data_IF_072704793355
#
_entry.id   IF_072704793355
#
_cell.length_a   1.000
_cell.length_b   1.000
_cell.length_c   1.000
_cell.angle_alpha   90.00
_cell.angle_beta   90.00
_cell.angle_gamma   90.00
#
_symmetry.space_group_name_H-M   'P 1'
#
loop_
_entity.id
_entity.type
_entity.pdbx_description
1 polymer ?
#
# COMPACT_ATOMS: atom_id res chain seq x y z
N UNK A 1 -14.15 -18.20 23.62
CA UNK A 1 -15.86 -17.33 23.67
C UNK A 1 -15.34 -16.23 22.98
N UNK A 2 -15.29 -16.42 21.43
CA UNK A 2 -14.88 -15.19 20.52
C UNK A 2 -15.40 -14.86 19.02
N UNK A 3 -16.42 -16.16 18.75
CA UNK A 3 -16.96 -16.48 17.68
C UNK A 3 -18.33 -15.95 17.23
N UNK A 4 -18.81 -15.42 18.22
CA UNK A 4 -20.38 -15.14 18.19
C UNK A 4 -20.74 -13.72 17.46
N UNK A 5 -19.65 -12.67 17.32
CA UNK A 5 -19.87 -11.29 16.95
C UNK A 5 -20.32 -10.69 15.67
N UNK A 6 -20.10 -12.06 14.56
CA UNK A 6 -20.19 -11.28 13.00
C UNK A 6 -20.97 -12.41 12.80
N UNK A 7 -22.68 -11.87 12.32
CA UNK A 7 -23.47 -12.62 11.86
C UNK A 7 -23.04 -13.44 10.53
N UNK A 8 -23.19 -15.16 10.54
CA UNK A 8 -23.54 -15.85 9.90
C UNK A 8 -22.65 -17.00 8.68
N UNK A 9 -21.96 -14.92 8.33
CA UNK A 9 -20.77 -14.94 7.53
C UNK A 9 -18.96 -15.65 7.49
N UNK A 10 -19.25 -16.99 6.49
CA UNK A 10 -18.02 -18.17 6.80
C UNK A 10 -16.59 -16.95 6.29
N UNK A 11 -15.85 -16.77 7.39
CA UNK A 11 -14.60 -15.83 6.47
C UNK A 11 -14.05 -16.48 5.88
N UNK A 12 -13.56 -16.35 4.28
CA UNK A 12 -12.68 -16.64 3.61
C UNK A 12 -11.12 -16.47 3.76
N UNK A 13 -10.72 -16.73 4.13
CA UNK A 13 -8.96 -16.04 4.52
C UNK A 13 -8.35 -15.73 3.12
N UNK A 14 -8.31 -17.08 2.38
CA UNK A 14 -7.35 -16.73 0.81
C UNK A 14 -7.88 -15.90 0.37
N UNK A 15 -8.65 -15.53 -0.17
CA UNK A 15 -9.23 -14.34 -0.83
C UNK A 15 -8.94 -12.63 -0.43
N UNK A 16 -9.32 -13.09 0.71
CA UNK A 16 -9.04 -11.43 1.54
C UNK A 16 -7.63 -11.52 1.39
N UNK A 17 -6.33 -12.19 2.22
CA UNK A 17 -5.40 -11.89 1.46
C UNK A 17 -4.67 -12.00 0.52
N UNK A 18 -5.22 -12.71 -0.76
CA UNK A 18 -4.75 -12.60 -1.77
C UNK A 18 -4.76 -11.07 -2.27
N UNK A 19 -5.78 -10.33 -1.93
CA UNK A 19 -6.42 -8.89 -2.46
C UNK A 19 -5.22 -8.29 -1.76
N UNK A 20 -4.93 -8.64 -0.44
CA UNK A 20 -3.81 -7.73 0.08
C UNK A 20 -2.54 -7.63 -0.72
N UNK A 21 -2.24 -9.11 -0.60
CA UNK A 21 -0.77 -9.53 -0.95
C UNK A 21 -0.68 -8.42 -2.72
N UNK A 22 -1.77 -9.03 -3.23
CA UNK A 22 -1.88 -8.25 -4.90
C UNK A 22 -1.40 -6.87 -4.57
N UNK A 23 -2.24 -5.68 -3.89
CA UNK A 23 -2.31 -4.71 -4.08
C UNK A 23 -0.92 -4.06 -3.47
N UNK A 24 -0.27 -4.94 -2.10
CA UNK A 24 0.95 -4.58 -1.31
C UNK A 24 2.49 -5.10 -2.30
N UNK A 25 2.13 -6.25 -2.90
CA UNK A 25 2.97 -6.21 -4.18
C UNK A 25 2.96 -4.87 -5.26
N UNK A 26 2.24 -4.79 -5.75
CA UNK A 26 2.08 -3.60 -6.19
C UNK A 26 2.52 -2.09 -5.83
N UNK A 27 2.66 -1.61 -4.78
CA UNK A 27 2.76 -0.69 -3.84
C UNK A 27 4.13 -1.25 -3.80
N UNK A 28 5.09 -1.89 -3.06
CA UNK A 28 6.91 -2.51 -3.27
C UNK A 28 7.64 -2.14 -4.94
N UNK A 29 6.69 -3.08 -5.66
CA UNK A 29 7.34 -3.14 -7.13
C UNK A 29 7.37 -1.29 -7.15
N UNK A 30 6.27 -0.95 -7.14
CA UNK A 30 6.23 0.49 -8.19
C UNK A 30 7.40 1.53 -7.61
N UNK A 31 7.69 0.71 -6.45
CA UNK A 31 8.58 1.47 -5.49
C UNK A 31 10.26 1.53 -5.80
N UNK A 32 10.06 0.34 -6.37
CA UNK A 32 11.57 -0.10 -7.00
C UNK A 32 11.90 -0.20 -8.31
N UNK A 33 10.65 -0.30 -9.07
CA UNK A 33 11.04 0.00 -10.62
C UNK A 33 10.66 1.01 -10.91
N UNK A 34 10.40 2.22 -10.23
CA UNK A 34 10.74 3.74 -10.63
C UNK A 34 12.09 3.93 -10.26
N UNK A 35 12.81 3.35 -9.56
CA UNK A 35 14.40 3.27 -9.43
C UNK A 35 14.82 3.14 -10.90
N UNK A 36 14.63 2.39 -11.78
CA UNK A 36 15.49 1.99 -12.85
C UNK A 36 15.19 3.17 -14.15
N UNK A 37 13.94 3.50 -13.99
CA UNK A 37 13.88 4.61 -14.64
C UNK A 37 14.13 6.37 -14.37
N UNK A 38 14.76 6.61 -13.28
CA UNK A 38 15.19 7.75 -12.90
C UNK A 38 16.01 8.72 -13.68
N UNK A 39 17.05 7.69 -14.68
CA UNK A 39 17.87 8.25 -15.46
C UNK A 39 17.09 8.55 -16.86
N UNK A 40 15.86 8.24 -17.12
CA UNK A 40 15.12 8.49 -18.39
C UNK A 40 14.20 9.38 -17.98
N UNK A 41 14.23 9.94 -16.52
CA UNK A 41 13.31 10.75 -16.03
C UNK A 41 14.38 12.13 -16.36
N UNK A 42 15.57 12.04 -16.13
CA UNK A 42 16.22 13.00 -15.70
C UNK A 42 16.22 13.79 -17.40
N UNK A 43 16.50 13.31 -18.49
CA UNK A 43 16.68 13.47 -19.54
C UNK A 43 14.86 13.63 -19.87
N UNK A 44 14.14 13.43 -19.72
CA UNK A 44 12.43 13.59 -20.04
C UNK A 44 11.68 14.90 -19.85
N UNK A 45 12.07 15.34 -18.85
CA UNK A 45 11.90 16.82 -18.14
C UNK A 45 12.58 17.95 -17.65
N UNK A 46 14.03 17.22 -18.35
CA UNK A 46 15.44 18.19 -18.02
C UNK A 46 15.69 18.39 -16.62
N UNK A 47 15.64 17.95 -15.66
CA UNK A 47 16.10 17.90 -14.31
C UNK A 47 16.96 17.42 -13.90
N UNK A 48 17.78 17.97 -12.66
CA UNK A 48 19.02 17.44 -12.24
C UNK A 48 18.65 16.26 -11.74
N UNK A 49 19.67 15.57 -11.30
CA UNK A 49 19.41 14.06 -10.73
C UNK A 49 19.18 13.85 -9.32
N UNK A 50 19.18 15.64 -8.47
CA UNK A 50 18.87 15.73 -7.20
C UNK A 50 17.60 15.66 -7.33
N UNK A 51 17.09 16.49 -7.89
CA UNK A 51 15.26 17.11 -8.02
C UNK A 51 14.63 15.61 -8.37
N UNK A 52 14.99 14.32 -9.61
CA UNK A 52 14.31 13.50 -9.75
C UNK A 52 14.51 12.62 -8.43
N UNK A 53 15.68 12.27 -7.72
CA UNK A 53 15.39 11.75 -6.30
C UNK A 53 14.38 11.91 -5.53
N UNK A 54 13.45 13.24 -5.58
CA UNK A 54 12.44 13.25 -4.65
C UNK A 54 11.30 12.80 -5.18
N UNK A 55 11.24 12.02 -6.35
CA UNK A 55 10.28 10.91 -6.64
C UNK A 55 10.44 9.64 -5.64
N UNK A 56 11.25 9.24 -5.28
CA UNK A 56 11.74 7.87 -4.50
C UNK A 56 12.06 8.69 -3.01
N UNK A 57 12.62 9.55 -2.30
CA UNK A 57 12.35 10.30 -1.39
C UNK A 57 11.17 11.01 -0.97
N UNK A 58 10.55 11.74 -1.80
CA UNK A 58 9.52 12.15 -0.96
C UNK A 58 7.78 10.75 -1.02
N UNK A 59 8.38 9.85 -1.41
CA UNK A 59 7.46 8.75 -1.10
C UNK A 59 7.30 7.91 -0.50
N UNK A 60 9.36 7.54 0.22
CA UNK A 60 9.26 7.18 1.45
C UNK A 60 9.04 8.25 2.47
N UNK A 61 9.24 9.45 2.33
CA UNK A 61 8.72 10.17 3.40
C UNK A 61 7.40 10.39 3.64
N UNK A 62 6.44 10.26 2.84
CA UNK A 62 4.84 10.01 3.01
C UNK A 62 4.64 8.50 3.51
N UNK A 63 5.43 8.02 3.62
CA UNK A 63 5.56 6.26 3.93
C UNK A 63 5.62 6.33 5.14
N UNK A 64 6.91 7.36 5.77
CA UNK A 64 7.48 7.32 6.72
C UNK A 64 6.53 8.11 7.93
N UNK A 65 5.83 9.13 7.57
CA UNK A 65 4.93 9.70 8.55
C UNK A 65 3.31 8.91 8.63
N UNK A 66 3.26 8.18 7.27
CA UNK A 66 1.21 7.47 7.49
C UNK A 66 1.91 6.26 8.10
N UNK A 67 2.77 5.97 8.24
CA UNK A 67 2.98 3.89 8.68
C UNK A 67 2.36 3.94 9.91
N UNK A 68 2.74 5.17 10.77
CA UNK A 68 2.58 5.39 12.63
C UNK A 68 1.03 5.92 12.51
N UNK A 69 0.54 6.84 11.76
CA UNK A 69 -0.58 7.35 11.54
C UNK A 69 -1.92 6.38 11.42
N UNK A 70 -1.47 5.06 10.39
CA UNK A 70 -2.47 4.34 9.89
C UNK A 70 -2.49 2.99 11.02
N UNK A 71 -1.77 3.33 12.24
CA UNK A 71 -2.14 2.18 13.19
C UNK A 71 -3.26 3.15 14.27
N UNK A 72 -3.24 4.15 14.36
CA UNK A 72 -4.50 4.66 14.79
C UNK A 72 -5.95 4.88 13.99
N UNK A 73 -5.32 4.82 12.71
CA UNK A 73 -6.95 4.72 11.54
C UNK A 73 -7.03 3.51 11.91
N UNK A 74 -6.54 2.07 11.78
CA UNK A 74 -6.79 0.81 12.16
C UNK A 74 -7.98 0.84 13.64
N UNK A 75 -8.05 1.39 14.63
CA UNK A 75 -8.49 1.38 15.94
C UNK A 75 -10.10 2.08 15.01
N UNK A 76 -10.02 3.36 14.19
CA UNK A 76 -11.06 4.16 14.01
C UNK A 76 -12.30 3.86 12.94
N UNK A 77 -11.06 3.08 11.96
CA UNK A 77 -11.93 2.61 10.65
C UNK A 77 -12.77 1.45 11.05
N UNK A 78 -13.23 0.31 10.14
CA UNK A 78 -13.32 -0.53 9.31
C UNK A 78 -11.93 -1.61 8.78
N UNK A 79 -11.97 -2.29 8.74
CA UNK A 79 -10.82 -3.36 7.83
C UNK A 79 -11.37 -2.95 6.14
N UNK A 80 -12.41 -3.41 6.13
CA UNK A 80 -13.14 -3.13 4.95
C UNK A 80 -12.80 -1.32 3.97
N UNK A 81 -13.54 -0.64 5.07
CA UNK A 81 -13.02 0.94 4.77
C UNK A 81 -11.93 1.25 4.39
N UNK A 82 -11.12 0.91 5.22
CA UNK A 82 -9.34 1.28 4.89
C UNK A 82 -8.76 0.69 4.12
N UNK A 83 -9.50 -0.78 3.23
CA UNK A 83 -8.70 -1.55 2.24
C UNK A 83 -9.22 -0.48 0.97
N UNK A 84 -10.26 -0.53 1.19
CA UNK A 84 -10.83 0.47 -0.35
C UNK A 84 -10.41 1.75 -0.32
N UNK A 85 -10.08 2.37 0.70
CA UNK A 85 -9.48 3.83 0.79
C UNK A 85 -8.47 3.70 0.23
N UNK A 86 -7.48 2.86 0.71
CA UNK A 86 -5.90 2.42 0.44
C UNK A 86 -5.49 2.19 -1.61
N UNK A 87 -6.55 1.51 -1.72
CA UNK A 87 -6.58 0.65 -2.68
C UNK A 87 -6.96 1.86 -3.81
N UNK A 88 -8.05 2.50 -3.47
CA UNK A 88 -8.16 3.79 -4.26
C UNK A 88 -7.30 4.70 -4.64
N UNK A 89 -6.65 5.12 -3.56
CA UNK A 89 -5.65 6.25 -3.13
C UNK A 89 -4.41 5.98 -4.22
N UNK A 90 -3.93 4.30 -4.65
CA UNK A 90 -3.00 3.40 -5.04
C UNK A 90 -3.37 3.51 -6.40
N UNK A 91 -4.70 3.44 -6.77
CA UNK A 91 -5.11 3.64 -8.27
C UNK A 91 -4.86 4.70 -8.68
N UNK A 92 -5.33 5.82 -8.29
CA UNK A 92 -5.34 6.99 -8.08
C UNK A 92 -4.44 7.99 -8.33
N UNK A 93 -3.14 7.34 -7.49
CA UNK A 93 -1.69 8.25 -7.49
C UNK A 93 -1.22 7.13 -8.71
N UNK A 94 -1.27 5.66 -9.00
CA UNK A 94 -0.85 5.11 -10.08
C UNK A 94 -1.32 6.14 -11.56
N UNK A 95 -2.73 6.16 -11.65
CA UNK A 95 -3.14 6.89 -12.74
C UNK A 95 -2.61 8.49 -12.90
N UNK A 96 -2.83 8.99 -11.91
CA UNK A 96 -1.66 10.45 -12.20
C UNK A 96 -0.48 10.53 -12.43
N UNK A 97 0.13 9.41 -12.02
CA UNK A 97 1.88 9.07 -12.39
C UNK A 97 1.69 8.77 -13.97
N UNK A 98 0.87 7.50 -14.46
CA UNK A 98 0.43 6.84 -15.77
C UNK A 98 0.55 8.23 -16.67
N UNK A 99 -0.59 9.04 -16.35
CA UNK A 99 -0.63 10.54 -17.54
C UNK A 99 0.13 11.20 -17.03
N UNK A 100 1.37 11.80 -16.23
CA UNK A 100 1.75 12.85 -15.60
C UNK A 100 2.77 13.16 -17.06
N UNK A 101 2.10 14.25 -17.44
CA UNK A 101 3.45 14.79 -18.42
C UNK A 101 4.47 15.98 -18.07
N UNK A 102 4.29 16.01 -16.60
CA UNK A 102 5.36 17.12 -15.85
C UNK A 102 5.79 16.07 -14.70
N UNK A 103 7.00 16.63 -14.10
CA UNK A 103 7.31 16.30 -13.06
C UNK A 103 6.60 16.30 -11.78
N UNK A 104 6.23 17.57 -11.91
CA UNK A 104 5.32 18.18 -10.44
C UNK A 104 4.16 17.52 -10.82
N UNK A 105 3.39 16.85 -11.79
CA UNK A 105 2.02 15.88 -11.54
C UNK A 105 2.95 14.18 -11.26
N UNK A 106 3.91 13.85 -11.89
CA UNK A 106 4.49 12.51 -11.39
C UNK A 106 4.63 12.73 -10.00
N UNK A 107 5.07 13.81 -9.28
CA UNK A 107 5.44 13.66 -8.10
C UNK A 107 4.06 13.62 -7.05
N UNK A 108 3.13 14.46 -7.46
CA UNK A 108 1.67 14.38 -6.70
C UNK A 108 1.48 12.84 -7.09
N UNK A 109 1.29 12.23 -8.58
CA UNK A 109 1.28 10.91 -8.11
C UNK A 109 1.78 10.17 -6.95
N UNK A 110 2.87 9.94 -7.20
CA UNK A 110 3.77 9.47 -6.24
C UNK A 110 3.34 9.75 -4.48
N UNK A 111 3.22 10.72 -4.68
CA UNK A 111 2.83 11.61 -2.92
C UNK A 111 1.41 10.38 -2.52
N UNK A 112 0.52 10.78 -3.26
CA UNK A 112 -1.23 10.15 -3.68
C UNK A 112 -1.21 8.38 -3.90
N UNK A 113 -0.29 7.86 -4.42
CA UNK A 113 0.01 6.06 -4.45
C UNK A 113 1.01 5.56 -3.05
N UNK A 114 1.74 6.30 -2.08
CA UNK A 114 2.32 6.72 -1.22
C UNK A 114 1.44 6.65 0.22
N UNK A 115 0.28 7.15 -0.07
CA UNK A 115 -0.88 7.07 0.91
C UNK A 115 -1.71 5.88 1.26
N UNK A 116 -1.85 5.20 -0.43
CA UNK A 116 -2.34 4.06 -0.35
C UNK A 116 -0.98 3.11 0.48
N UNK A 117 0.33 2.35 0.04
CA UNK A 117 0.83 1.94 0.62
C UNK A 117 0.99 2.19 2.17
N UNK A 118 0.90 2.96 2.32
CA UNK A 118 1.49 3.45 3.55
C UNK A 118 -0.04 2.49 4.72
N UNK A 119 -0.84 3.10 4.40
CA UNK A 119 -2.43 2.10 5.20
C UNK A 119 -2.32 0.62 4.80
N UNK A 120 -1.95 0.36 3.74
CA UNK A 120 -1.80 -1.15 3.35
C UNK A 120 -1.24 -2.08 4.22
N UNK A 121 0.20 -1.84 4.44
CA UNK A 121 0.85 -2.56 5.13
C UNK A 121 0.37 -3.08 6.72
N UNK A 122 0.44 -2.34 7.53
CA UNK A 122 0.09 -2.23 8.99
C UNK A 122 -0.78 -3.06 8.41
N UNK A 123 -2.99 -2.70 7.48
CA UNK A 123 -3.78 -3.22 7.39
C UNK A 123 -3.65 -4.61 7.33
N UNK A 124 -2.97 -5.03 6.17
CA UNK A 124 -2.76 -6.45 6.00
C UNK A 124 -1.82 -7.37 7.29
N UNK A 125 -0.94 -6.86 8.14
CA UNK A 125 -0.59 -7.56 9.17
C UNK A 125 -1.47 -7.29 10.36
N UNK A 126 -2.77 -6.68 10.44
CA UNK A 126 -3.15 -6.72 11.11
C UNK A 126 -4.29 -7.54 11.08
N UNK A 127 -4.73 -7.72 10.00
CA UNK A 127 -5.88 -8.51 9.36
C UNK A 127 -5.48 -10.05 9.49
N UNK A 128 -4.68 -10.32 9.18
CA UNK A 128 -3.83 -11.47 9.25
C UNK A 128 -4.29 -11.93 10.67
N UNK A 129 -3.07 -11.47 11.88
CA UNK A 129 -3.51 -11.37 13.18
C UNK A 129 -4.80 -12.01 13.69
N UNK A 130 -6.30 -11.21 13.14
CA UNK A 130 -7.62 -11.06 13.41
C UNK A 130 -8.04 -12.67 13.03
N UNK A 131 -7.81 -12.69 11.83
CA UNK A 131 -8.28 -13.83 11.02
C UNK A 131 -7.80 -15.37 10.77
N UNK A 132 -6.45 -15.66 11.36
CA UNK A 132 -5.73 -16.78 11.49
C UNK A 132 -5.60 -17.16 12.80
N UNK A 133 -5.88 -18.47 13.28
CA UNK A 133 -5.46 -18.88 14.74
C UNK A 133 -3.95 -18.98 14.97
N UNK A 134 -3.33 -18.97 16.30
CA UNK A 134 -2.53 -18.53 16.71
C UNK A 134 -1.26 -19.64 15.97
N UNK A 135 -1.88 -21.22 15.83
CA UNK A 135 -0.75 -21.69 14.81
C UNK A 135 -0.96 -21.85 13.62
N UNK A 136 -1.22 -21.15 12.85
CA UNK A 136 -1.44 -20.43 11.43
C UNK A 136 -0.73 -18.90 11.40
N UNK A 137 -0.51 -18.17 12.17
CA UNK A 137 -0.47 -16.89 12.09
C UNK A 137 1.13 -16.79 11.20
N UNK A 138 1.99 -17.70 11.86
CA UNK A 138 3.71 -17.62 11.36
C UNK A 138 3.72 -18.34 9.95
N UNK A 139 2.87 -18.73 9.48
CA UNK A 139 2.59 -19.45 7.99
C UNK A 139 2.05 -18.14 6.95
N UNK A 140 1.03 -17.22 7.89
CA UNK A 140 0.39 -16.18 6.84
C UNK A 140 0.84 -15.27 6.66
N UNK A 141 2.00 -14.81 8.02
CA UNK A 141 3.26 -13.63 7.95
C UNK A 141 4.20 -14.10 6.80
N UNK A 142 4.61 -15.24 7.04
CA UNK A 142 5.67 -15.97 6.13
C UNK A 142 5.34 -15.43 4.48
N UNK A 143 3.90 -15.31 4.29
CA UNK A 143 3.52 -15.37 3.27
C UNK A 143 3.63 -13.99 2.80
N UNK A 144 3.15 -12.69 3.45
CA UNK A 144 3.63 -11.49 3.89
C UNK A 144 4.73 -11.13 3.60
N UNK A 145 5.95 -11.58 4.61
CA UNK A 145 7.40 -11.69 4.50
C UNK A 145 7.94 -11.70 2.86
N UNK A 146 7.58 -13.14 2.26
CA UNK A 146 7.81 -13.38 0.81
C UNK A 146 7.18 -11.70 -0.11
N UNK A 147 6.54 -11.02 -0.23
CA UNK A 147 5.73 -10.24 -1.23
C UNK A 147 6.57 -9.18 -0.80
N UNK A 148 6.95 -9.04 0.56
CA UNK A 148 7.94 -7.58 1.08
C UNK A 148 9.42 -7.39 0.27
N UNK A 149 9.39 -9.29 0.62
CA UNK A 149 10.72 -9.45 -0.07
C UNK A 149 10.73 -9.62 -1.69
N UNK A 150 9.73 -10.25 -2.16
CA UNK A 150 9.84 -10.59 -3.46
C UNK A 150 9.56 -9.55 -4.66
N UNK A 151 9.10 -8.55 -4.72
CA UNK A 151 8.23 -7.17 -4.52
C UNK A 151 9.39 -6.49 -5.23
N UNK A 152 9.94 -6.34 -4.48
CA UNK A 152 11.35 -5.35 -4.57
C UNK A 152 12.58 -5.87 -5.19
N UNK A 153 12.64 -7.20 -5.44
CA UNK A 153 13.56 -8.06 -6.06
C UNK A 153 13.58 -8.44 -7.50
N UNK A 154 12.06 -8.20 -8.03
CA UNK A 154 11.45 -8.28 -9.42
C UNK A 154 11.29 -7.11 -9.84
N UNK A 155 11.20 -6.12 -8.89
CA UNK A 155 10.96 -4.24 -9.53
C UNK A 155 12.27 -4.50 -10.78
N UNK A 156 13.49 -4.17 -10.47
CA UNK A 156 14.42 -3.87 -11.22
C UNK A 156 14.44 -4.64 -12.94
N UNK A 157 13.96 -5.83 -12.00
CA UNK A 157 14.00 -6.51 -14.00
C UNK A 157 13.04 -6.24 -14.98
N UNK A 158 11.92 -6.51 -13.81
CA UNK A 158 10.72 -6.31 -14.88
C UNK A 158 10.65 -4.63 -15.51
N UNK A 159 11.33 -3.54 -14.82
CA UNK A 159 11.16 -2.32 -15.20
C UNK A 159 12.52 -2.35 -16.45
N UNK A 160 13.38 -2.74 -16.04
CA UNK A 160 14.32 -2.85 -16.84
C UNK A 160 14.14 -3.09 -18.55
N UNK A 161 13.12 -4.50 -18.40
CA UNK A 161 12.67 -4.79 -20.00
C UNK A 161 11.26 -4.09 -20.34
N UNK A 162 10.36 -3.30 -19.10
CA UNK A 162 9.89 -2.30 -19.34
C UNK A 162 10.44 -1.33 -20.75
N UNK A 163 11.51 -0.48 -19.87
CA UNK A 163 12.31 0.71 -20.33
C UNK A 163 12.91 0.09 -22.15
N UNK A 164 13.47 -1.04 -21.95
CA UNK A 164 13.79 -1.12 -22.88
C UNK A 164 13.21 -1.20 -24.36
N UNK A 165 11.92 -1.41 -24.11
CA UNK A 165 10.70 -1.37 -25.55
C UNK A 165 9.99 -0.24 -25.57
N UNK A 166 9.91 0.28 -24.05
CA UNK A 166 8.74 1.15 -23.66
C UNK A 166 8.87 2.08 -23.22
N UNK A 167 7.83 3.36 -22.72
CA UNK A 167 8.46 4.52 -21.79
C UNK A 167 8.03 4.05 -20.22
N UNK A 168 8.52 4.51 -20.01
CA UNK A 168 8.23 4.96 -18.53
C UNK A 168 7.25 4.89 -17.60
N UNK A 169 6.20 5.61 -18.31
CA UNK A 169 4.74 5.47 -17.92
C UNK A 169 4.35 4.03 -17.72
N UNK A 170 4.62 3.35 -18.85
CA UNK A 170 4.15 1.83 -18.69
C UNK A 170 4.42 1.08 -17.25
N UNK A 171 5.37 1.47 -16.48
CA UNK A 171 5.34 0.88 -15.30
C UNK A 171 3.99 0.87 -14.51
N UNK A 172 3.62 1.66 -14.75
CA UNK A 172 2.52 2.69 -14.27
C UNK A 172 1.31 2.00 -14.51
N UNK A 173 1.15 1.66 -15.99
CA UNK A 173 -0.04 1.33 -17.12
C UNK A 173 -0.11 -0.02 -16.46
N UNK A 174 1.26 -1.18 -16.33
CA UNK A 174 1.19 -2.50 -16.12
C UNK A 174 0.40 -2.60 -14.98
N UNK A 175 0.80 -1.55 -13.66
CA UNK A 175 0.42 -1.66 -12.08
C UNK A 175 -1.21 -1.61 -12.09
N UNK A 176 -1.83 -1.15 -12.90
CA UNK A 176 -2.92 -0.92 -12.77
C UNK A 176 -4.20 -1.57 -12.85
N UNK A 177 -3.88 -2.65 -13.33
CA UNK A 177 -4.92 -3.86 -13.63
C UNK A 177 -4.68 -4.78 -12.63
N UNK A 178 -3.46 -5.04 -11.66
CA UNK A 178 -3.48 -5.93 -11.07
C UNK A 178 -4.05 -5.14 -9.66
N UNK A 179 -4.20 -3.51 -9.66
CA UNK A 179 -4.63 -3.00 -8.61
C UNK A 179 -6.18 -2.73 -8.92
N UNK A 180 -6.81 -2.84 -9.76
CA UNK A 180 -8.04 -2.97 -9.97
C UNK A 180 -8.50 -4.45 -9.43
N UNK A 181 -7.90 -5.70 -10.05
CA UNK A 181 -8.05 -7.01 -9.41
C UNK A 181 -8.15 -6.79 -8.30
N UNK A 182 -7.28 -6.30 -7.42
CA UNK A 182 -6.92 -6.58 -5.90
C UNK A 182 -8.39 -5.61 -5.69
N UNK A 183 -9.02 -4.78 -5.78
CA UNK A 183 -10.20 -3.84 -5.72
C UNK A 183 -11.29 -4.61 -5.78
N UNK A 184 -11.14 -5.31 -6.98
CA UNK A 184 -12.62 -6.26 -7.53
C UNK A 184 -12.82 -7.25 -6.55
N UNK A 185 -11.48 -7.96 -5.88
CA UNK A 185 -11.51 -9.20 -5.19
C UNK A 185 -11.59 -8.66 -3.83
N UNK A 186 -11.08 -7.52 -3.40
CA UNK A 186 -11.52 -6.96 -1.88
C UNK A 186 -12.87 -6.68 -2.08
N UNK A 187 -13.93 -6.08 -2.85
CA UNK A 187 -15.21 -5.91 -3.12
C UNK A 187 -16.08 -6.95 -2.67
N UNK A 188 -15.55 -8.22 -3.66
CA UNK A 188 -16.27 -9.55 -3.23
C UNK A 188 -15.71 -10.28 -1.69
N UNK A 189 -14.77 -10.00 -1.44
CA UNK A 189 -14.59 -10.75 -0.31
C UNK A 189 -14.35 -10.33 1.29
N UNK A 190 -13.91 -8.68 1.03
CA UNK A 190 -13.10 -8.21 1.60
C UNK A 190 -14.37 -7.81 2.98
N UNK A 191 -14.34 -8.42 4.20
CA UNK A 191 -15.15 -8.44 5.12
C UNK A 191 -14.58 -7.40 6.79
N UNK A 192 -15.10 -6.81 7.69
CA UNK A 192 -14.76 -6.46 8.36
C UNK A 192 -14.69 -7.14 9.20
N UNK A 193 -13.45 -7.21 9.80
CA UNK A 193 -12.87 -8.15 11.10
C UNK A 193 -12.10 -7.77 12.18
N UNK A 194 -12.25 -6.28 12.00
CA UNK A 194 -11.88 -5.70 13.07
C UNK A 194 -13.08 -5.16 14.08
N UNK A 195 -12.78 -5.06 15.51
CA UNK A 195 -14.03 -4.55 16.18
C UNK A 195 -13.00 -3.04 16.34
N UNK A 196 -14.19 -1.93 16.18
CA UNK A 196 -13.89 -0.37 15.78
C UNK A 196 -13.94 -0.55 17.25
N UNK A 197 -12.61 -0.35 18.23
CA UNK A 197 -12.65 0.42 19.84
C UNK A 197 -12.42 1.85 19.95
N UNK A 198 -12.62 2.79 18.87
CA UNK A 198 -12.56 4.31 18.90
C UNK A 198 -12.43 4.79 19.93
N UNK A 199 -10.83 5.03 20.37
CA UNK A 199 -10.43 5.24 21.92
C UNK A 199 -10.82 6.91 21.70
N UNK A 200 -10.64 7.24 22.77
CA UNK A 200 -11.14 8.75 23.17
C UNK A 200 -9.80 9.26 23.55
N UNK A 201 -9.05 10.10 22.54
CA UNK A 201 -7.56 10.45 22.59
C UNK A 201 -7.80 11.62 23.66
N UNK A 202 -7.39 11.26 24.88
CA UNK A 202 -7.47 11.94 25.91
C UNK A 202 -6.32 12.88 26.04
N UNK A 203 -6.04 13.43 25.20
CA UNK A 203 -4.68 14.50 24.82
C UNK A 203 -3.66 15.42 26.41
N UNK A 204 -5.13 15.31 26.61
CA UNK A 204 -5.20 15.68 28.49
C UNK A 204 -4.36 14.96 29.41
N UNK A 205 -4.27 13.62 29.32
CA UNK A 205 -3.97 12.69 30.52
C UNK A 205 -1.99 12.77 30.78
N UNK A 206 -1.38 12.95 29.20
CA UNK A 206 -0.39 13.57 29.31
C UNK A 206 1.00 14.72 29.94
N UNK A 207 -0.25 15.54 30.04
CA UNK A 207 0.42 16.67 30.84
C UNK A 207 0.44 16.72 32.63
N UNK A 208 -0.35 16.14 33.11
CA UNK A 208 -0.78 16.16 34.96
C UNK A 208 0.13 14.69 35.41
N UNK A 209 1.29 14.36 34.78
CA UNK A 209 2.01 13.26 35.22
C UNK A 209 3.73 13.99 35.00
N UNK A 210 3.55 15.50 34.98
CA UNK A 210 4.62 16.44 35.62
C UNK A 210 4.28 17.63 36.77
N UNK A 211 4.02 16.62 37.69
CA UNK A 211 4.63 17.36 39.32
C UNK A 211 4.96 16.63 39.76
#
# INVERSE_FOLDING_TARGET
MQQEATGGQKIRPIPIIASFLMAGFIGLFSETALNMALSDLIQVFDISSATVQWLTTGYLLTLGILVPISGLLLQWFTTRGLFFTAVSFSIAGTLIAALSPTFAMLMIGRVVQAVGTALLLPLMFNTILLIFPEHKRGSAMGMIGLVIMFAPAVGPTISGLILENLTWNWIFWISLPFLIIALLFGMKFMQNVSVVTKPKIDIFYRLSFRR
#
